data_IF_147735957505
#
_entry.id   IF_147735957505
#
_cell.length_a   1.000
_cell.length_b   1.000
_cell.length_c   1.000
_cell.angle_alpha   90.00
_cell.angle_beta   90.00
_cell.angle_gamma   90.00
#
_symmetry.space_group_name_H-M   'P 1'
#
loop_
_entity.id
_entity.type
_entity.pdbx_description
1 polymer ?
#
# COMPACT_ATOMS: atom_id res chain seq x y z
N UNK A 1 -37.47 -38.66 -21.86
CA UNK A 1 -37.55 -37.02 -22.15
C UNK A 1 -36.60 -36.30 -20.68
N UNK A 2 -35.39 -36.19 -20.79
CA UNK A 2 -34.79 -35.54 -19.51
C UNK A 2 -34.22 -34.00 -19.99
N UNK A 3 -34.65 -33.01 -18.85
CA UNK A 3 -34.72 -32.16 -18.59
C UNK A 3 -32.95 -31.49 -18.30
N UNK A 4 -32.42 -30.85 -19.62
CA UNK A 4 -31.33 -30.30 -19.29
C UNK A 4 -30.92 -29.16 -18.19
N UNK A 5 -30.80 -29.81 -16.87
CA UNK A 5 -30.47 -28.54 -15.74
C UNK A 5 -28.55 -27.91 -16.24
N UNK A 6 -28.90 -26.78 -16.78
CA UNK A 6 -27.56 -26.19 -17.19
C UNK A 6 -26.81 -25.96 -16.28
N UNK A 7 -25.87 -26.61 -15.65
CA UNK A 7 -24.58 -26.48 -14.32
C UNK A 7 -24.08 -24.87 -15.00
N UNK A 8 -24.40 -23.94 -14.56
CA UNK A 8 -23.43 -22.45 -14.81
C UNK A 8 -22.14 -22.78 -14.06
N UNK A 9 -21.52 -23.28 -14.69
CA UNK A 9 -19.88 -23.41 -14.23
C UNK A 9 -19.45 -21.82 -13.67
N UNK A 10 -19.21 -22.24 -11.85
CA UNK A 10 -18.97 -21.49 -11.41
C UNK A 10 -17.04 -21.93 -11.63
N UNK A 11 -16.42 -21.28 -12.43
CA UNK A 11 -15.33 -21.15 -12.01
C UNK A 11 -14.80 -20.67 -11.04
N UNK A 12 -13.84 -21.39 -9.92
CA UNK A 12 -13.32 -21.86 -8.50
C UNK A 12 -11.84 -21.22 -9.12
N UNK A 13 -11.70 -19.97 -8.08
CA UNK A 13 -10.05 -20.30 -7.31
C UNK A 13 -10.12 -19.12 -6.50
N UNK A 14 -10.74 -18.51 -5.37
CA UNK A 14 -10.36 -17.65 -4.59
C UNK A 14 -10.08 -18.25 -3.10
N UNK A 15 -9.15 -19.07 -3.46
CA UNK A 15 -8.29 -19.80 -2.03
C UNK A 15 -6.91 -18.99 -1.81
N UNK A 16 -7.26 -17.74 -1.71
CA UNK A 16 -6.19 -16.99 -1.42
C UNK A 16 -5.89 -16.61 -0.38
N UNK A 17 -4.56 -16.60 0.36
CA UNK A 17 -4.23 -16.50 1.84
C UNK A 17 -4.98 -14.45 2.20
N UNK A 18 -5.85 -14.75 3.45
CA UNK A 18 -5.60 -13.51 3.91
C UNK A 18 -4.54 -12.86 4.16
N UNK A 19 -4.70 -11.46 3.95
CA UNK A 19 -3.83 -10.66 4.35
C UNK A 19 -3.63 -11.06 5.24
N UNK A 20 -3.83 -11.20 6.49
CA UNK A 20 -3.46 -11.81 8.00
C UNK A 20 -2.42 -12.90 7.87
N UNK A 21 -3.08 -13.90 7.54
CA UNK A 21 -2.35 -15.16 6.97
C UNK A 21 -1.20 -15.02 6.41
N UNK A 22 -1.24 -14.19 5.43
CA UNK A 22 0.21 -13.78 4.31
C UNK A 22 0.73 -12.90 5.27
N UNK A 23 0.59 -11.92 6.04
CA UNK A 23 1.49 -11.20 6.96
C UNK A 23 1.84 -12.39 8.37
N UNK A 24 1.03 -13.27 8.60
CA UNK A 24 1.66 -14.01 9.76
C UNK A 24 2.89 -14.58 9.10
N UNK A 25 2.83 -15.31 7.71
CA UNK A 25 3.74 -16.22 7.03
C UNK A 25 5.37 -15.58 6.71
N UNK A 26 4.94 -14.25 6.39
CA UNK A 26 6.21 -13.66 5.85
C UNK A 26 6.27 -13.12 7.63
N UNK A 27 5.97 -12.72 8.79
CA UNK A 27 6.35 -13.10 9.49
C UNK A 27 7.31 -13.77 10.51
N UNK A 28 6.67 -15.08 10.16
CA UNK A 28 7.23 -16.48 10.45
C UNK A 28 8.10 -17.01 9.54
N UNK A 29 8.79 -16.18 8.57
CA UNK A 29 9.88 -16.66 7.80
C UNK A 29 9.47 -17.72 6.22
N UNK A 30 8.02 -18.13 6.51
CA UNK A 30 7.60 -19.18 5.79
C UNK A 30 6.80 -18.62 4.70
N UNK A 31 6.86 -17.25 4.44
CA UNK A 31 6.55 -16.66 2.94
C UNK A 31 7.60 -15.50 2.87
N UNK A 32 8.42 -15.28 1.49
CA UNK A 32 9.18 -14.27 1.21
C UNK A 32 8.26 -13.07 0.73
N UNK A 33 9.27 -12.13 1.00
CA UNK A 33 8.15 -10.68 0.64
C UNK A 33 7.29 -10.55 -0.51
N UNK A 34 7.96 -11.14 -1.66
CA UNK A 34 8.07 -11.35 -3.00
C UNK A 34 6.80 -11.76 -3.23
N UNK A 35 6.48 -13.21 -2.84
CA UNK A 35 5.20 -13.89 -2.45
C UNK A 35 3.71 -12.98 -1.89
N UNK A 36 4.27 -12.55 -0.62
CA UNK A 36 3.34 -11.68 0.21
C UNK A 36 3.28 -10.43 -0.80
N UNK A 37 4.01 -9.66 -1.06
CA UNK A 37 3.70 -8.62 -2.38
C UNK A 37 2.79 -9.28 -3.63
N UNK A 38 2.99 -10.56 -4.51
CA UNK A 38 2.09 -10.72 -5.40
C UNK A 38 0.39 -11.72 -4.42
N UNK A 39 0.62 -11.45 -3.24
CA UNK A 39 -0.71 -12.17 -2.33
C UNK A 39 -1.59 -10.73 -2.43
N UNK A 40 -0.66 -9.65 -2.16
CA UNK A 40 -1.79 -8.80 -1.93
C UNK A 40 -1.56 -7.55 -2.64
N UNK A 41 -1.73 -7.38 -3.22
CA UNK A 41 -0.95 -6.72 -4.85
C UNK A 41 -2.10 -6.60 -5.60
N UNK A 42 -3.44 -5.85 -5.89
CA UNK A 42 -4.31 -5.62 -6.89
C UNK A 42 -3.81 -5.22 -7.84
N UNK A 43 -4.03 -5.91 -8.91
CA UNK A 43 -3.10 -5.55 -10.57
C UNK A 43 -3.52 -4.69 -11.51
N UNK A 44 -5.08 -4.25 -11.28
CA UNK A 44 -5.69 -3.59 -12.17
C UNK A 44 -5.62 -1.92 -11.84
N UNK A 45 -5.35 -1.21 -12.93
CA UNK A 45 -6.12 0.28 -12.80
C UNK A 45 -7.32 0.45 -12.79
N UNK A 46 -7.76 1.31 -12.42
CA UNK A 46 -9.47 1.84 -12.51
C UNK A 46 -9.28 2.79 -13.35
N UNK A 47 -8.37 3.42 -14.13
CA UNK A 47 -8.40 4.75 -15.22
C UNK A 47 -9.07 6.00 -13.91
N UNK A 48 -9.54 5.74 -13.19
CA UNK A 48 -9.79 6.31 -11.95
C UNK A 48 -8.95 6.92 -11.03
N UNK A 49 -8.98 7.89 -11.17
CA UNK A 49 -7.67 8.36 -10.34
C UNK A 49 -7.73 8.10 -8.72
N UNK A 50 -8.96 8.21 -8.33
CA UNK A 50 -9.58 7.90 -6.96
C UNK A 50 -9.53 6.59 -6.64
N UNK A 51 -9.99 5.78 -7.34
CA UNK A 51 -10.08 4.83 -7.18
C UNK A 51 -8.62 4.18 -6.91
N UNK A 52 -7.56 4.43 -7.73
CA UNK A 52 -6.40 3.71 -8.03
C UNK A 52 -5.60 4.78 -6.50
N UNK A 53 -5.98 5.87 -5.33
CA UNK A 53 -5.64 6.32 -5.07
C UNK A 53 -5.95 5.35 -3.61
N UNK A 54 -7.21 4.98 -3.87
CA UNK A 54 -8.05 4.38 -2.29
C UNK A 54 -6.94 2.65 -2.57
N UNK A 55 -6.65 2.09 -3.48
CA UNK A 55 -5.57 1.15 -3.79
C UNK A 55 -4.54 1.29 -3.70
N UNK A 56 -3.79 2.22 -3.61
CA UNK A 56 -2.51 2.80 -3.29
C UNK A 56 -2.34 2.84 -2.03
N UNK A 57 -3.41 3.46 -1.30
CA UNK A 57 -3.17 3.54 0.31
C UNK A 57 -3.45 1.66 1.03
N UNK A 58 -4.61 0.86 0.21
CA UNK A 58 -4.03 -0.19 0.55
C UNK A 58 -3.08 -0.95 0.28
N UNK A 59 -2.14 -0.92 -1.18
CA UNK A 59 -0.78 -1.11 -1.10
C UNK A 59 -0.08 -0.76 -0.02
N UNK A 60 0.31 0.90 0.14
CA UNK A 60 0.97 1.28 1.19
C UNK A 60 0.59 0.40 2.49
N UNK A 61 -0.55 0.05 2.91
CA UNK A 61 -0.95 -0.26 4.23
C UNK A 61 0.03 -1.92 4.29
N UNK A 62 0.11 -2.23 3.30
CA UNK A 62 0.62 -3.53 3.37
C UNK A 62 2.24 -3.73 3.28
N UNK A 63 2.91 -2.91 2.22
CA UNK A 63 3.83 -2.62 2.49
C UNK A 63 4.36 -2.17 3.91
N UNK A 64 3.78 -1.17 4.25
CA UNK A 64 3.61 -0.98 5.61
C UNK A 64 4.19 -1.78 7.02
N UNK A 65 2.93 -2.86 7.01
CA UNK A 65 3.05 -4.05 7.73
C UNK A 65 3.89 -5.18 7.58
N UNK A 66 4.17 -5.42 6.19
CA UNK A 66 5.42 -6.51 5.48
C UNK A 66 7.02 -5.73 6.31
N UNK A 67 7.05 -4.60 5.92
CA UNK A 67 8.50 -3.88 6.73
C UNK A 67 8.32 -3.92 8.68
N UNK A 68 7.22 -3.60 8.58
CA UNK A 68 7.43 -4.07 10.43
C UNK A 68 7.38 -5.08 10.85
N UNK A 69 7.20 -6.31 9.76
CA UNK A 69 6.62 -7.76 10.52
C UNK A 69 8.44 -8.17 9.99
N UNK A 70 9.51 -7.95 9.10
CA UNK A 70 10.83 -8.22 8.69
C UNK A 70 11.56 -7.45 9.77
N UNK A 71 11.08 -5.97 10.26
CA UNK A 71 12.06 -5.60 11.32
C UNK A 71 12.10 -6.11 12.48
N UNK A 72 10.67 -6.54 12.90
CA UNK A 72 10.31 -7.11 14.16
C UNK A 72 11.41 -8.47 14.12
N UNK A 73 11.06 -9.16 12.96
CA UNK A 73 11.76 -10.81 13.12
C UNK A 73 13.54 -10.68 12.60
N UNK A 74 13.96 -9.60 12.18
CA UNK A 74 14.96 -9.56 12.24
C UNK A 74 15.86 -8.89 13.56
N UNK A 75 14.96 -8.05 14.70
CA UNK A 75 15.18 -8.17 16.08
C UNK A 75 15.19 -9.54 17.00
N UNK A 76 14.41 -10.11 16.39
CA UNK A 76 14.20 -11.44 17.16
C UNK A 76 15.38 -12.77 16.83
N UNK A 77 15.57 -12.78 15.59
CA UNK A 77 16.27 -13.58 14.78
C UNK A 77 17.99 -13.21 15.34
N UNK A 78 18.41 -11.85 15.71
CA UNK A 78 19.97 -11.22 15.92
C UNK A 78 20.59 -11.43 14.52
N UNK A 79 20.13 -11.54 13.37
CA UNK A 79 20.63 -11.46 12.22
C UNK A 79 19.91 -10.40 11.00
N UNK A 80 20.33 -9.81 11.67
CA UNK A 80 19.69 -8.67 10.44
C UNK A 80 20.67 -8.44 8.95
N UNK A 81 21.63 -9.12 8.94
CA UNK A 81 22.50 -9.07 7.56
C UNK A 81 21.69 -10.37 7.04
N UNK A 82 20.77 -10.95 7.25
CA UNK A 82 20.41 -12.37 6.77
C UNK A 82 19.00 -11.76 5.89
N UNK A 83 18.46 -10.51 7.23
CA UNK A 83 17.07 -10.11 6.48
C UNK A 83 17.10 -8.99 5.37
N UNK A 84 18.54 -8.08 5.41
CA UNK A 84 18.90 -7.01 4.90
C UNK A 84 17.90 -6.86 3.25
N UNK A 85 18.74 -8.26 2.56
CA UNK A 85 17.42 -7.74 1.06
C UNK A 85 16.17 -8.22 1.43
N UNK A 86 15.85 -8.24 2.04
CA UNK A 86 13.96 -8.02 2.45
C UNK A 86 13.85 -7.40 2.44
N UNK A 87 14.67 -6.65 4.00
CA UNK A 87 14.49 -5.17 4.32
C UNK A 87 14.72 -3.82 3.16
N UNK A 88 15.47 -4.06 2.46
CA UNK A 88 15.92 -3.24 1.65
C UNK A 88 14.58 -3.33 0.34
N UNK A 89 13.97 -4.49 0.04
CA UNK A 89 12.77 -5.00 -1.07
C UNK A 89 11.59 -4.10 -0.58
N UNK A 90 11.31 -4.42 0.96
CA UNK A 90 10.03 -3.68 1.45
C UNK A 90 10.32 -2.42 1.41
N UNK A 91 11.13 -1.35 1.50
CA UNK A 91 11.39 -0.50 2.00
C UNK A 91 11.23 0.41 0.51
N UNK A 92 12.07 -0.36 -0.61
CA UNK A 92 11.73 -0.18 -1.92
C UNK A 92 10.05 -0.13 -2.75
N UNK A 93 9.32 -1.37 -1.95
CA UNK A 93 8.38 -1.12 -2.19
C UNK A 93 7.46 0.04 -1.60
N UNK A 94 7.50 0.26 -0.61
CA UNK A 94 7.06 1.41 0.62
C UNK A 94 7.14 2.50 -0.33
N UNK A 95 8.37 2.67 -0.77
CA UNK A 95 8.57 4.48 -1.95
C UNK A 95 8.28 4.22 -2.77
N UNK A 96 8.16 3.23 -3.73
CA UNK A 96 7.46 3.05 -4.95
C UNK A 96 5.92 3.36 -4.58
N UNK A 97 5.32 2.64 -3.71
CA UNK A 97 4.12 3.02 -3.38
C UNK A 97 3.70 5.09 -3.24
N UNK A 98 4.71 4.98 -2.14
CA UNK A 98 4.61 6.74 -1.93
C UNK A 98 4.36 7.70 -2.70
N UNK A 99 5.91 7.24 -3.49
CA UNK A 99 5.97 8.14 -4.84
C UNK A 99 4.80 8.43 -6.10
N UNK A 100 3.68 6.59 -6.34
CA UNK A 100 2.89 6.60 -6.72
C UNK A 100 1.55 7.60 -6.06
N UNK A 101 1.37 7.56 -4.91
CA UNK A 101 0.30 8.23 -4.38
C UNK A 101 0.99 9.69 -4.42
N UNK A 102 2.09 10.26 -4.47
CA UNK A 102 2.16 11.91 -4.36
C UNK A 102 1.82 11.87 -5.82
N UNK A 103 2.20 11.52 -6.90
CA UNK A 103 1.91 11.65 -8.23
C UNK A 103 0.39 11.49 -8.89
N UNK A 104 -0.08 10.54 -8.21
CA UNK A 104 -1.55 10.36 -8.69
C UNK A 104 -2.42 11.45 -7.82
N UNK A 105 -3.01 12.15 -8.61
CA UNK A 105 -4.23 13.99 -8.88
C UNK A 105 -5.17 13.18 -7.87
N UNK A 106 -5.56 13.59 -6.72
CA UNK A 106 -6.83 13.22 -5.94
C UNK A 106 -7.69 14.52 -6.56
N UNK A 107 -8.91 13.73 -7.28
CA UNK A 107 -10.15 14.75 -7.97
C UNK A 107 -11.19 14.38 -7.25
N UNK A 108 -11.04 13.88 -5.97
CA UNK A 108 -12.98 13.70 -5.07
C UNK A 108 -12.19 13.43 -3.91
N UNK A 109 -13.13 13.48 -2.85
CA UNK A 109 -12.81 13.65 -1.63
C UNK A 109 -12.13 12.33 -0.91
N UNK A 110 -12.56 10.92 -2.09
CA UNK A 110 -12.00 9.56 -1.87
C UNK A 110 -10.57 9.61 -1.60
N UNK A 111 -9.97 10.29 -2.79
CA UNK A 111 -8.62 10.55 -2.85
C UNK A 111 -7.72 11.43 -1.79
N UNK A 112 -8.53 11.98 -1.65
CA UNK A 112 -7.99 13.10 -0.91
C UNK A 112 -8.07 12.16 0.68
N UNK A 113 -8.87 11.49 1.09
CA UNK A 113 -8.93 10.88 2.32
C UNK A 113 -8.14 9.93 1.97
N UNK A 114 -7.86 8.74 1.32
CA UNK A 114 -6.69 8.07 0.97
C UNK A 114 -5.28 8.77 1.24
N UNK A 115 -5.12 9.90 1.27
CA UNK A 115 -3.48 10.43 0.92
C UNK A 115 -3.24 11.03 2.02
N UNK A 116 -4.58 11.65 2.89
CA UNK A 116 -4.94 12.00 3.82
C UNK A 116 -4.25 11.02 5.46
N UNK A 117 -4.88 9.51 4.90
CA UNK A 117 -4.63 8.84 5.69
C UNK A 117 -2.91 8.20 5.86
N UNK A 118 -2.59 8.02 4.69
CA UNK A 118 -0.67 7.59 4.68
C UNK A 118 -0.26 8.47 5.52
N UNK A 119 -0.74 10.07 5.01
CA UNK A 119 0.03 11.41 5.78
C UNK A 119 0.53 11.32 6.93
N UNK A 120 -0.88 11.42 8.14
CA UNK A 120 -1.10 10.62 9.25
C UNK A 120 -0.23 10.23 9.77
N UNK A 121 -0.38 8.64 9.00
CA UNK A 121 0.32 7.48 9.47
C UNK A 121 2.01 7.64 9.71
N UNK A 122 2.45 8.46 8.69
CA UNK A 122 3.50 8.97 8.37
C UNK A 122 4.30 9.84 9.35
N UNK A 123 3.38 10.86 9.92
CA UNK A 123 3.71 11.39 10.94
C UNK A 123 3.97 11.16 12.06
N UNK A 124 2.34 10.05 12.29
CA UNK A 124 2.49 9.72 14.10
C UNK A 124 3.44 8.64 13.90
N UNK A 125 4.39 8.21 13.12
CA UNK A 125 5.56 7.24 13.25
C UNK A 125 6.79 8.36 13.59
N UNK A 126 7.02 9.35 12.74
CA UNK A 126 8.04 10.65 13.38
C UNK A 126 7.80 10.62 15.08
N UNK A 127 6.67 10.37 15.93
CA UNK A 127 6.57 10.47 16.80
C UNK A 127 6.80 8.94 17.57
N UNK A 128 7.30 7.93 16.93
CA UNK A 128 7.49 6.65 17.20
C UNK A 128 9.15 6.61 16.84
N UNK A 129 9.83 6.37 17.95
CA UNK A 129 11.32 5.50 18.00
C UNK A 129 11.76 5.65 16.60
N UNK A 130 12.66 6.56 15.99
CA UNK A 130 13.25 6.07 14.74
C UNK A 130 13.73 4.53 14.75
N UNK A 131 13.03 3.52 13.63
CA UNK A 131 13.41 2.88 12.91
C UNK A 131 14.48 3.15 12.12
N UNK A 132 15.77 2.61 12.06
CA UNK A 132 16.98 2.86 10.88
C UNK A 132 16.93 2.70 9.60
N UNK A 133 15.14 2.88 8.74
CA UNK A 133 15.54 3.12 7.76
C UNK A 133 14.02 4.18 7.99
N UNK A 134 15.06 5.62 7.30
CA UNK A 134 13.75 6.51 6.66
C UNK A 134 13.46 6.31 5.66
N UNK A 135 11.54 6.32 5.47
CA UNK A 135 11.21 6.79 4.31
C UNK A 135 11.75 7.65 3.48
N UNK A 136 11.92 7.29 1.98
CA UNK A 136 13.14 7.69 1.10
C UNK A 136 12.51 9.43 1.22
N UNK A 137 10.79 9.29 1.18
CA UNK A 137 10.04 10.82 1.14
C UNK A 137 9.14 10.67 2.73
N UNK A 138 9.47 11.87 3.63
CA UNK A 138 8.82 12.08 4.37
C UNK A 138 7.32 11.83 4.38
N UNK A 139 6.52 11.88 5.15
CA UNK A 139 5.09 12.42 5.33
C UNK A 139 4.51 13.77 4.91
N UNK A 140 5.63 14.48 5.04
CA UNK A 140 5.77 15.95 4.19
C UNK A 140 5.28 15.77 3.17
N UNK A 141 5.95 15.36 2.04
CA UNK A 141 5.76 15.55 0.66
C UNK A 141 4.38 14.62 0.15
N UNK A 142 3.89 14.04 1.04
CA UNK A 142 2.47 13.18 1.17
C UNK A 142 1.49 14.16 1.16
N UNK A 143 1.74 15.06 2.37
CA UNK A 143 1.09 16.52 2.56
C UNK A 143 1.20 17.42 1.49
N UNK A 144 1.66 17.72 1.41
CA UNK A 144 2.86 19.30 0.01
C UNK A 144 1.57 18.32 -1.30
N UNK A 145 1.37 16.92 -1.33
CA UNK A 145 0.54 16.60 -2.66
C UNK A 145 -0.88 16.96 -2.49
N UNK A 146 -1.33 16.97 -1.28
CA UNK A 146 -2.67 17.17 -1.15
C UNK A 146 -3.10 18.80 -1.27
N UNK A 147 -2.13 19.59 -0.53
CA UNK A 147 -2.70 21.02 -0.57
C UNK A 147 -2.51 21.54 -2.69
N UNK A 148 -1.64 21.10 -2.97
CA UNK A 148 -1.30 20.46 -4.65
C UNK A 148 -2.74 20.40 -5.58
N UNK A 149 -2.95 19.55 -4.75
CA UNK A 149 -4.63 18.81 -5.21
C UNK A 149 -5.90 19.50 -4.64
N UNK A 150 -5.89 20.31 -3.51
CA UNK A 150 -6.85 21.20 -3.41
C UNK A 150 -6.65 22.31 -4.11
N UNK A 151 -5.82 22.63 -4.26
CA UNK A 151 -5.35 24.02 -5.32
C UNK A 151 -6.11 24.37 -6.42
N UNK A 152 -5.17 22.51 -7.43
CA UNK A 152 -5.62 22.37 -8.39
C UNK A 152 -7.47 22.42 -8.77
N UNK A 153 -8.09 21.65 -7.71
CA UNK A 153 -9.59 22.05 -7.88
C UNK A 153 -10.26 22.77 -7.55
N UNK A 154 -9.39 23.92 -6.34
CA UNK A 154 -9.85 25.36 -6.47
C UNK A 154 -9.96 26.11 -7.42
N UNK A 155 -8.44 25.81 -8.54
CA UNK A 155 -8.51 26.47 -9.67
C UNK A 155 -9.52 26.13 -10.69
N UNK A 156 -9.86 24.79 -10.99
CA UNK A 156 -10.97 24.46 -11.75
C UNK A 156 -12.54 24.96 -11.90
N UNK A 157 -12.61 25.41 -10.35
CA UNK A 157 -14.23 26.40 -9.78
C UNK A 157 -13.92 27.33 -10.22
N UNK A 158 -12.57 28.37 -10.32
CA UNK A 158 -12.64 29.95 -10.65
C UNK A 158 -12.00 30.42 -11.92
N UNK A 159 -12.76 29.61 -12.99
CA UNK A 159 -12.00 29.96 -13.91
C UNK A 159 -13.27 30.32 -15.13
N UNK A 160 -14.55 30.19 -14.38
CA UNK A 160 -16.14 30.85 -15.43
C UNK A 160 -16.22 32.31 -14.52
N UNK A 161 -15.47 33.11 -14.52
CA UNK A 161 -15.97 34.49 -13.81
C UNK A 161 -15.63 35.59 -15.48
#
# INVERSE_FOLDING_TARGET
MAKHTRITDRHRSGGGLSRRAALAALAAGSLTLAAFRGAVSETKSSGDPDKNLQRLHVEWRNAYAALGALQARARTLADEDRLKPELDAATDWLSEVEQTLIATPARGHDGLRAKLRVAQRLENRGNLRPLPVTPRHGGEYVAWSIVRDLQASWNAVGVDS
#
